data_IF_631521536257
#
_entry.id   IF_631521536257
#
_cell.length_a   1.000
_cell.length_b   1.000
_cell.length_c   1.000
_cell.angle_alpha   90.00
_cell.angle_beta   90.00
_cell.angle_gamma   90.00
#
_symmetry.space_group_name_H-M   'P 1'
#
loop_
_entity.id
_entity.type
_entity.pdbx_description
1 polymer ?
#
# COMPACT_ATOMS: atom_id res chain seq x y z
N UNK A 1 11.87 -17.94 -9.56
CA UNK A 1 12.13 -17.34 -7.84
C UNK A 1 10.97 -16.89 -6.84
N UNK A 2 10.36 -17.64 -6.46
CA UNK A 2 9.69 -17.77 -5.85
C UNK A 2 9.26 -17.00 -4.56
N UNK A 3 8.18 -15.83 -4.67
CA UNK A 3 8.64 -15.05 -3.82
C UNK A 3 7.66 -15.33 -2.49
N UNK A 4 8.43 -16.29 -1.35
CA UNK A 4 7.71 -16.63 -0.96
C UNK A 4 7.06 -15.37 0.55
N UNK A 5 6.26 -15.64 0.86
CA UNK A 5 5.57 -14.74 1.82
C UNK A 5 6.41 -14.02 2.76
N UNK A 6 7.02 -13.01 2.81
CA UNK A 6 7.94 -12.19 3.84
C UNK A 6 6.90 -11.98 5.20
N UNK A 7 6.58 -12.74 6.08
CA UNK A 7 6.12 -12.65 6.99
C UNK A 7 6.99 -12.01 8.15
N UNK A 8 6.73 -11.07 8.11
CA UNK A 8 7.78 -10.29 8.96
C UNK A 8 7.82 -10.72 10.12
N UNK A 9 9.42 -11.06 10.54
CA UNK A 9 9.91 -11.71 11.64
C UNK A 9 8.90 -11.07 13.28
N UNK A 10 7.98 -11.77 14.05
CA UNK A 10 7.99 -11.59 15.52
C UNK A 10 6.64 -11.28 15.32
N UNK A 11 5.94 -12.03 16.10
CA UNK A 11 4.79 -11.70 16.43
C UNK A 11 3.83 -10.65 16.63
N UNK A 12 4.31 -9.17 16.36
CA UNK A 12 3.78 -7.87 16.69
C UNK A 12 2.47 -7.70 15.37
N UNK A 13 1.38 -7.21 15.23
CA UNK A 13 0.60 -6.76 14.09
C UNK A 13 1.20 -5.62 13.53
N UNK A 14 2.01 -5.62 12.12
CA UNK A 14 2.25 -4.22 11.50
C UNK A 14 0.93 -4.02 10.82
N UNK A 15 0.92 -2.46 11.18
CA UNK A 15 -0.23 -1.90 10.00
C UNK A 15 0.68 -0.55 9.78
N UNK A 16 -0.12 -0.47 8.30
CA UNK A 16 0.20 0.32 7.78
C UNK A 16 -0.21 1.98 8.19
N UNK A 17 0.06 3.22 8.46
CA UNK A 17 -0.22 4.43 8.90
C UNK A 17 0.10 5.73 7.95
N UNK A 18 -0.78 6.02 7.54
CA UNK A 18 -0.74 7.84 6.50
C UNK A 18 -0.36 8.68 7.81
N UNK A 19 0.96 8.85 7.59
CA UNK A 19 1.66 9.67 8.80
C UNK A 19 1.07 11.43 8.94
N UNK A 20 1.01 12.12 7.85
CA UNK A 20 0.56 13.41 8.15
C UNK A 20 -1.77 13.41 8.79
N UNK A 21 -1.75 12.24 8.52
CA UNK A 21 -3.14 12.41 9.49
C UNK A 21 -2.87 11.49 10.71
N UNK A 22 -2.32 10.70 10.62
CA UNK A 22 -2.29 9.65 11.77
C UNK A 22 -3.42 8.24 11.43
N UNK A 23 -3.75 7.70 10.60
CA UNK A 23 -4.67 7.48 10.24
C UNK A 23 -4.49 6.04 9.74
N UNK A 24 -4.48 4.55 10.47
CA UNK A 24 -4.33 3.68 10.43
C UNK A 24 -4.59 2.94 8.57
N UNK A 25 -4.53 2.20 8.19
CA UNK A 25 -4.86 1.83 6.33
C UNK A 25 -5.18 0.62 6.98
N UNK A 26 -6.95 0.49 7.29
CA UNK A 26 -7.87 -0.71 7.08
C UNK A 26 -8.83 -1.61 6.44
N UNK A 27 -8.17 -0.41 4.83
CA UNK A 27 -9.39 -0.84 3.91
C UNK A 27 -8.95 -0.19 2.29
N UNK A 28 -8.95 -0.28 1.18
CA UNK A 28 -8.61 0.01 -0.23
C UNK A 28 -8.99 1.33 -0.51
N UNK A 29 -10.24 1.70 0.76
CA UNK A 29 -11.10 2.97 0.03
C UNK A 29 -10.85 4.08 1.46
N UNK A 30 -9.88 3.75 2.57
CA UNK A 30 -8.85 4.76 2.80
C UNK A 30 -7.71 4.79 2.22
N UNK A 31 -7.42 3.91 2.01
CA UNK A 31 -6.07 3.96 1.10
C UNK A 31 -6.29 4.66 0.50
N UNK A 32 -7.11 4.61 -0.70
CA UNK A 32 -7.02 5.25 -2.24
C UNK A 32 -7.07 7.09 -2.21
N UNK A 33 -8.25 6.79 -1.07
CA UNK A 33 -8.19 8.70 -0.73
C UNK A 33 -7.06 9.15 0.01
N UNK A 34 -5.89 8.76 0.30
CA UNK A 34 -4.99 9.06 0.63
C UNK A 34 -3.95 9.01 -0.44
N UNK A 35 -3.69 8.00 -1.50
CA UNK A 35 -2.90 7.99 -2.84
C UNK A 35 -3.42 9.13 -3.61
N UNK A 36 -4.94 9.50 -3.51
CA UNK A 36 -5.65 10.69 -4.27
C UNK A 36 -5.30 11.96 -4.17
N UNK A 37 -5.02 12.26 -2.68
CA UNK A 37 -4.71 13.57 -2.17
C UNK A 37 -3.41 13.58 -2.62
N UNK A 38 -2.40 12.75 -2.83
CA UNK A 38 -0.50 12.58 -3.13
C UNK A 38 -0.42 12.48 -4.65
N UNK A 39 -1.84 12.57 -5.37
CA UNK A 39 -1.50 12.77 -7.05
C UNK A 39 -1.19 11.23 -7.70
N UNK A 40 -1.63 10.18 -6.80
CA UNK A 40 -1.77 8.90 -7.66
C UNK A 40 -3.14 9.10 -8.24
N UNK A 41 -3.65 8.19 -9.73
CA UNK A 41 -4.77 7.89 -10.15
C UNK A 41 -5.03 6.80 -10.80
N UNK A 42 -5.75 5.92 -10.81
CA UNK A 42 -5.69 4.38 -11.08
C UNK A 42 -5.48 4.51 -12.53
N UNK A 43 -4.82 3.69 -12.59
CA UNK A 43 -4.04 3.17 -14.02
C UNK A 43 -5.24 2.38 -15.03
N UNK A 44 -5.21 1.17 -14.20
CA UNK A 44 -5.75 -0.16 -14.78
C UNK A 44 -6.72 -0.38 -14.24
N UNK A 45 -8.17 -0.86 -15.07
CA UNK A 45 -9.47 -1.41 -14.22
C UNK A 45 -8.91 -2.91 -14.37
N UNK A 46 -8.52 -3.93 -14.17
CA UNK A 46 -7.63 -5.12 -14.12
C UNK A 46 -9.02 -6.11 -12.96
N UNK A 47 -9.58 -7.03 -13.75
CA UNK A 47 -10.15 -8.02 -12.92
C UNK A 47 -9.83 -8.38 -11.74
N UNK A 48 -7.99 -8.88 -11.85
CA UNK A 48 -7.70 -9.47 -10.76
C UNK A 48 -6.83 -8.23 -9.69
N UNK A 49 -6.50 -7.12 -10.20
CA UNK A 49 -5.35 -6.33 -9.85
C UNK A 49 -6.14 -5.02 -9.18
N UNK A 50 -5.29 -4.15 -8.65
CA UNK A 50 -5.99 -2.65 -8.03
C UNK A 50 -4.59 -1.82 -8.20
N UNK A 51 -4.37 -1.01 -9.23
CA UNK A 51 -3.08 -0.69 -10.03
C UNK A 51 -3.33 1.00 -9.61
N UNK A 52 -2.56 1.68 -9.05
CA UNK A 52 -2.06 3.24 -9.12
C UNK A 52 -1.01 3.76 -9.93
N UNK A 53 -1.04 4.54 -10.43
CA UNK A 53 0.27 5.55 -10.87
C UNK A 53 0.09 7.03 -10.31
N UNK A 54 1.60 7.26 -10.71
CA UNK A 54 1.66 8.55 -9.97
C UNK A 54 2.91 9.34 -11.43
N UNK A 55 2.18 10.31 -12.41
CA UNK A 55 2.38 10.85 -13.40
C UNK A 55 3.78 11.49 -13.20
N UNK A 56 4.21 11.99 -11.83
CA UNK A 56 5.34 12.55 -11.89
C UNK A 56 7.04 11.78 -11.57
N UNK A 57 6.46 10.46 -10.96
CA UNK A 57 6.97 9.85 -10.74
C UNK A 57 7.46 8.51 -11.64
N UNK A 58 7.01 8.26 -12.83
CA UNK A 58 6.81 6.78 -13.44
C UNK A 58 6.49 5.93 -12.73
N UNK A 59 5.89 5.55 -11.41
CA UNK A 59 5.99 4.77 -10.47
C UNK A 59 4.44 4.21 -10.86
N UNK A 60 4.41 2.82 -10.53
CA UNK A 60 3.18 1.64 -10.62
C UNK A 60 2.99 0.89 -9.02
N UNK A 61 2.29 1.08 -8.54
CA UNK A 61 1.57 0.37 -6.90
C UNK A 61 0.43 -0.41 -7.65
N UNK A 62 0.97 -1.87 -7.63
CA UNK A 62 0.12 -2.96 -7.84
C UNK A 62 -0.56 -3.90 -6.48
N UNK A 63 -1.54 -3.68 -6.37
CA UNK A 63 -1.92 -4.71 -5.50
C UNK A 63 -3.38 -5.60 -5.41
N UNK A 64 -3.17 -6.50 -4.61
CA UNK A 64 -4.80 -7.39 -4.78
C UNK A 64 -6.40 -6.65 -4.54
N UNK A 65 -6.97 -7.10 -5.55
CA UNK A 65 -8.75 -6.54 -5.38
C UNK A 65 -9.08 -7.02 -4.09
N UNK A 66 -8.74 -8.17 -3.67
CA UNK A 66 -8.95 -8.34 -2.24
C UNK A 66 -8.54 -7.67 -1.12
N UNK A 67 -9.01 -6.85 -0.34
CA UNK A 67 -7.80 -6.38 1.13
C UNK A 67 -7.11 -7.77 1.87
N UNK A 68 -7.79 -8.75 2.13
CA UNK A 68 -7.97 -10.37 2.81
C UNK A 68 -6.59 -10.65 2.32
N UNK A 69 -5.67 -10.61 0.93
CA UNK A 69 -5.14 -10.39 0.09
C UNK A 69 -3.55 -9.62 0.27
N UNK A 70 -3.95 -8.49 1.09
CA UNK A 70 -3.12 -7.31 1.14
C UNK A 70 -2.20 -8.35 2.74
N UNK A 71 -0.97 -7.77 1.91
CA UNK A 71 0.38 -8.90 2.57
C UNK A 71 1.30 -7.99 2.66
N UNK A 72 2.53 -7.78 3.51
CA UNK A 72 3.75 -7.20 4.22
C UNK A 72 4.33 -6.64 2.15
N UNK A 73 4.53 -7.56 1.57
CA UNK A 73 5.39 -7.04 0.31
C UNK A 73 4.39 -5.56 -0.19
N UNK A 74 2.96 -5.64 -0.59
CA UNK A 74 2.41 -4.73 -0.81
C UNK A 74 2.48 -3.23 0.25
N UNK A 75 2.34 -3.17 1.56
CA UNK A 75 3.05 -2.65 2.44
C UNK A 75 4.63 -2.05 2.41
N UNK A 76 5.23 -2.56 2.07
CA UNK A 76 6.68 -2.11 1.53
C UNK A 76 6.89 -1.14 0.48
N UNK A 77 6.24 -2.09 -0.66
CA UNK A 77 6.00 -0.87 -1.75
C UNK A 77 5.45 0.11 -1.59
N UNK A 78 4.06 0.47 -1.12
CA UNK A 78 3.57 1.53 -1.17
C UNK A 78 4.31 2.33 0.22
N UNK A 79 5.40 2.24 1.14
CA UNK A 79 6.50 3.11 1.88
C UNK A 79 7.36 3.01 1.44
N UNK A 80 8.06 2.58 0.46
CA UNK A 80 9.28 2.89 -0.33
C UNK A 80 9.41 3.85 -1.68
N UNK A 81 7.94 3.83 -1.93
CA UNK A 81 7.12 4.61 -2.92
C UNK A 81 6.61 6.36 -2.80
N UNK A 82 6.55 6.21 -1.17
CA UNK A 82 5.84 7.04 -1.00
C UNK A 82 6.21 7.43 1.12
N UNK A 83 8.00 7.50 0.55
CA UNK A 83 8.39 7.48 2.25
C UNK A 83 7.74 8.33 3.49
N UNK A 84 7.48 9.85 3.02
CA UNK A 84 7.27 10.83 3.83
C UNK A 84 5.62 10.71 4.28
N UNK A 85 5.01 9.71 3.71
CA UNK A 85 3.32 10.21 4.07
C UNK A 85 3.05 8.61 4.61
N UNK A 86 3.57 7.44 4.08
CA UNK A 86 3.15 6.21 5.15
C UNK A 86 4.36 5.73 5.29
N UNK A 87 4.10 4.98 6.62
CA UNK A 87 4.86 4.55 7.69
C UNK A 87 4.24 2.88 8.39
N UNK A 88 5.05 1.70 8.48
CA UNK A 88 4.72 0.38 8.91
C UNK A 88 4.99 0.83 10.38
N UNK A 89 3.80 0.78 11.47
CA UNK A 89 4.21 0.66 12.72
C UNK A 89 3.38 -0.68 13.13
N UNK A 90 4.14 -1.27 14.82
CA UNK A 90 3.64 -2.37 15.31
C UNK A 90 2.74 -1.82 16.12
N UNK A 91 1.47 -2.76 16.42
CA UNK A 91 0.25 -2.65 16.92
C UNK A 91 0.49 -3.27 18.51
#
# INVERSE_FOLDING_TARGET
IRLEDYQGSSGCRQVLVHVPSNEVITSYAVLERKLYSHGWERYYDDFDLLQYHKRSIVHLISLPKDFDKFKSMHVYDIVVTNHNEFEVRDV
#
